data_IF_230237712884
#
_entry.id   IF_230237712884
#
_cell.length_a   1.000
_cell.length_b   1.000
_cell.length_c   1.000
_cell.angle_alpha   90.00
_cell.angle_beta   90.00
_cell.angle_gamma   90.00
#
_symmetry.space_group_name_H-M   'P 1'
#
loop_
_entity.id
_entity.type
_entity.pdbx_description
1 polymer ?
#
# COMPACT_ATOMS: atom_id res chain seq x y z
N UNK A 1 18.77 -11.19 -8.75
CA UNK A 1 18.06 -10.34 -8.41
C UNK A 1 17.67 -10.36 -6.87
N UNK A 2 18.22 -10.60 -5.60
CA UNK A 2 17.81 -11.15 -4.55
C UNK A 2 16.52 -10.01 -4.19
N UNK A 3 15.76 -10.68 -4.16
CA UNK A 3 14.54 -10.10 -3.40
C UNK A 3 14.33 -9.77 -1.65
N UNK A 4 14.38 -8.78 -1.06
CA UNK A 4 14.66 -8.36 0.51
C UNK A 4 13.24 -9.51 0.76
N UNK A 5 13.54 -9.95 2.31
CA UNK A 5 13.15 -10.76 3.23
C UNK A 5 11.14 -9.73 3.14
N UNK A 6 11.69 -8.55 3.52
CA UNK A 6 10.15 -7.92 3.56
C UNK A 6 9.69 -8.12 2.53
N UNK A 7 10.08 -7.97 1.21
CA UNK A 7 8.99 -8.23 0.28
C UNK A 7 8.41 -9.37 0.00
N UNK A 8 9.10 -10.59 0.63
CA UNK A 8 8.88 -12.05 0.36
C UNK A 8 7.28 -12.43 1.18
N UNK A 9 7.53 -11.51 2.16
CA UNK A 9 6.62 -11.83 3.56
C UNK A 9 5.54 -11.06 2.89
N UNK A 10 5.30 -10.11 2.65
CA UNK A 10 4.40 -9.13 1.91
C UNK A 10 3.74 -10.11 1.09
N UNK A 11 4.51 -10.45 0.20
CA UNK A 11 3.79 -11.24 -1.38
C UNK A 11 3.04 -12.38 -0.67
N UNK A 12 4.06 -12.96 0.65
CA UNK A 12 2.95 -14.60 1.12
C UNK A 12 1.84 -13.62 1.59
N UNK A 13 1.68 -13.11 2.17
CA UNK A 13 0.06 -11.92 3.03
C UNK A 13 -0.81 -12.00 1.66
N UNK A 14 -0.25 -11.35 0.52
CA UNK A 14 -0.76 -10.56 -0.33
C UNK A 14 -1.51 -11.64 -1.27
N UNK A 15 -0.83 -13.00 -1.26
CA UNK A 15 -1.07 -14.19 -1.84
C UNK A 15 -2.24 -14.60 -1.19
N UNK A 16 -2.46 -14.96 0.28
CA UNK A 16 -3.34 -15.51 1.05
C UNK A 16 -4.35 -14.68 1.04
N UNK A 17 -4.44 -13.54 0.96
CA UNK A 17 -5.18 -12.45 1.59
C UNK A 17 -5.31 -12.31 2.83
N UNK A 18 -5.53 -13.62 3.78
CA UNK A 18 -5.83 -13.26 4.75
C UNK A 18 -5.32 -14.64 5.64
N UNK A 19 -4.41 -14.85 6.61
CA UNK A 19 -3.78 -15.88 7.51
C UNK A 19 -3.35 -15.37 9.14
N UNK A 20 -3.26 -16.45 9.91
CA UNK A 20 -2.47 -16.15 11.22
C UNK A 20 -1.34 -16.13 10.79
N UNK A 21 -0.44 -15.61 11.84
CA UNK A 21 0.76 -15.73 12.50
C UNK A 21 1.71 -17.10 12.31
N UNK A 22 0.71 -17.95 12.46
CA UNK A 22 1.09 -19.46 12.54
C UNK A 22 1.27 -19.80 11.14
N UNK A 23 0.07 -19.67 10.51
CA UNK A 23 0.16 -20.23 8.49
C UNK A 23 1.41 -19.55 8.12
N UNK A 24 1.30 -18.48 8.23
CA UNK A 24 2.22 -17.05 8.12
C UNK A 24 3.74 -18.01 7.86
N UNK A 25 3.75 -18.59 9.64
CA UNK A 25 5.45 -18.52 9.19
C UNK A 25 5.73 -20.19 8.68
N UNK A 26 4.22 -20.65 8.96
CA UNK A 26 4.85 -22.59 8.21
C UNK A 26 5.12 -21.91 6.64
N UNK A 27 4.13 -21.05 5.65
CA UNK A 27 4.56 -20.56 4.69
C UNK A 27 5.51 -20.19 4.45
N UNK A 28 6.24 -19.80 5.11
CA UNK A 28 7.67 -19.03 4.57
C UNK A 28 8.67 -20.17 4.74
N UNK A 29 8.32 -21.06 5.93
CA UNK A 29 9.76 -21.88 6.16
C UNK A 29 9.38 -23.05 5.02
N UNK A 30 8.08 -23.41 4.50
CA UNK A 30 8.44 -24.00 3.21
C UNK A 30 8.69 -23.16 1.92
N UNK A 31 8.96 -22.29 1.69
CA UNK A 31 9.47 -21.18 0.79
C UNK A 31 10.98 -21.44 1.16
N UNK A 32 11.71 -22.20 1.92
CA UNK A 32 12.83 -22.43 2.36
C UNK A 32 13.27 -21.24 3.44
N UNK A 33 12.84 -20.46 3.97
CA UNK A 33 13.28 -19.18 4.82
C UNK A 33 12.79 -19.67 6.20
N UNK A 34 13.52 -19.57 6.96
CA UNK A 34 13.50 -19.39 8.45
C UNK A 34 13.91 -18.44 8.98
N UNK A 35 13.11 -17.66 9.51
CA UNK A 35 13.21 -16.32 10.12
C UNK A 35 13.00 -16.31 11.90
N UNK A 36 13.86 -15.97 12.24
CA UNK A 36 13.81 -15.76 13.84
C UNK A 36 12.68 -15.01 14.29
N UNK A 37 12.17 -14.95 15.78
CA UNK A 37 10.69 -14.95 15.91
C UNK A 37 10.37 -13.61 16.00
N UNK A 38 12.00 -12.80 16.91
CA UNK A 38 11.82 -11.18 16.90
C UNK A 38 12.39 -10.45 15.33
N UNK A 39 12.86 -11.18 14.58
CA UNK A 39 13.02 -10.43 13.15
C UNK A 39 11.45 -10.87 12.72
N UNK A 40 10.91 -11.90 12.55
CA UNK A 40 9.44 -11.62 12.10
C UNK A 40 8.48 -10.87 12.69
N UNK A 41 8.47 -10.88 14.25
CA UNK A 41 7.51 -9.61 14.80
C UNK A 41 8.06 -7.96 14.38
N UNK A 42 8.89 -7.69 14.17
CA UNK A 42 9.66 -7.02 13.89
C UNK A 42 9.49 -6.39 12.48
N UNK A 43 9.67 -7.50 11.34
CA UNK A 43 9.27 -7.44 9.88
C UNK A 43 7.29 -7.13 9.78
N UNK A 44 6.50 -7.71 10.73
CA UNK A 44 5.23 -7.24 10.59
C UNK A 44 4.56 -6.33 11.38
N UNK A 45 5.76 -6.01 12.62
CA UNK A 45 5.36 -4.12 12.82
C UNK A 45 5.45 -3.36 11.87
N UNK A 46 6.63 -3.44 11.21
CA UNK A 46 7.46 -2.51 9.87
C UNK A 46 5.79 -2.22 9.10
N UNK A 47 5.69 -3.79 8.83
CA UNK A 47 4.92 -3.40 7.35
C UNK A 47 3.20 -2.54 7.37
N UNK A 48 3.25 -3.11 9.32
CA UNK A 48 2.16 -2.60 10.00
C UNK A 48 2.35 -0.89 9.99
N UNK A 49 3.39 -0.74 10.03
CA UNK A 49 3.28 1.15 10.53
C UNK A 49 3.31 1.58 8.75
N UNK A 50 3.87 0.93 8.05
CA UNK A 50 3.88 1.18 6.16
C UNK A 50 2.31 1.21 5.69
N UNK A 51 1.49 0.51 6.61
CA UNK A 51 0.06 0.70 6.34
C UNK A 51 -0.09 -0.38 5.33
N UNK A 52 1.09 -1.55 4.68
CA UNK A 52 0.52 -2.34 3.75
C UNK A 52 -0.19 -3.72 4.14
N UNK A 53 -0.33 -4.35 5.50
CA UNK A 53 -1.29 -4.95 6.53
C UNK A 53 -1.32 -4.62 7.80
N UNK A 54 -2.82 -4.99 7.77
CA UNK A 54 -3.05 -5.56 9.45
C UNK A 54 -3.11 -6.36 10.07
N UNK A 55 -2.81 -6.27 11.22
CA UNK A 55 -3.03 -7.18 12.41
C UNK A 55 -4.01 -7.00 13.22
N UNK A 56 -4.34 -8.32 13.80
CA UNK A 56 -5.71 -8.50 14.82
C UNK A 56 -5.36 -9.23 15.66
N UNK A 57 -6.08 -9.23 16.87
CA UNK A 57 -6.07 -10.39 17.56
C UNK A 57 -7.08 -10.85 17.23
N UNK A 58 -6.91 -12.51 17.02
CA UNK A 58 -8.04 -13.62 17.19
C UNK A 58 -8.16 -14.13 18.39
N UNK A 59 -7.50 -14.32 19.04
CA UNK A 59 -7.32 -14.91 20.96
C UNK A 59 -6.05 -14.68 21.48
N UNK A 60 -6.20 -14.59 22.73
CA UNK A 60 -4.52 -14.21 23.41
C UNK A 60 -3.35 -14.66 22.64
N UNK A 61 -3.42 -15.69 22.61
CA UNK A 61 -2.36 -16.29 21.53
C UNK A 61 -2.04 -16.48 19.95
N UNK A 62 -3.58 -16.33 19.29
CA UNK A 62 -3.09 -16.16 17.75
C UNK A 62 -3.53 -14.72 17.35
N UNK A 63 -2.62 -14.58 16.12
CA UNK A 63 -3.15 -13.14 15.39
C UNK A 63 -2.94 -13.38 14.33
N UNK A 64 -4.70 -12.61 13.62
CA UNK A 64 -4.71 -12.55 12.08
C UNK A 64 -3.98 -11.73 11.72
N UNK A 65 -3.17 -11.36 10.54
CA UNK A 65 -2.81 -10.65 9.47
C UNK A 65 -3.71 -10.70 7.87
N UNK A 66 -4.11 -9.12 7.30
CA UNK A 66 -4.62 -9.51 6.38
C UNK A 66 -3.65 -8.14 5.59
N UNK A 67 -3.93 -8.08 4.11
CA UNK A 67 -3.87 -7.12 3.71
C UNK A 67 -4.61 -5.70 4.24
N UNK A 68 -3.94 -4.81 4.16
CA UNK A 68 -4.27 -3.13 4.49
C UNK A 68 -4.52 -2.63 2.87
N UNK A 69 -6.41 -2.82 3.02
CA UNK A 69 -7.15 -2.17 1.87
C UNK A 69 -6.70 -0.58 2.22
N UNK A 70 -6.23 -0.23 1.02
CA UNK A 70 -5.58 1.31 0.99
C UNK A 70 -7.41 1.85 1.04
N UNK A 71 -7.42 2.52 2.03
CA UNK A 71 -8.85 3.91 1.70
C UNK A 71 -8.91 4.54 0.46
N UNK A 72 -9.90 4.28 -0.68
CA UNK A 72 -9.52 4.91 -2.21
C UNK A 72 -10.03 6.37 -1.73
N UNK A 73 -10.69 6.64 -0.75
CA UNK A 73 -10.75 7.97 -0.49
C UNK A 73 -9.52 8.66 -0.20
N UNK A 74 -8.35 8.50 0.03
CA UNK A 74 -7.03 9.67 -0.04
C UNK A 74 -6.98 9.76 -1.32
N UNK A 75 -6.81 9.01 -2.14
CA UNK A 75 -6.43 8.93 -3.56
C UNK A 75 -7.67 10.05 -4.79
N UNK A 76 -8.39 9.66 -3.55
CA UNK A 76 -9.90 10.56 -4.39
C UNK A 76 -9.81 11.84 -4.54
N UNK A 77 -9.53 12.35 -3.26
CA UNK A 77 -9.60 13.64 -2.45
C UNK A 77 -8.31 14.52 -3.09
N UNK A 78 -7.13 14.17 -2.94
CA UNK A 78 -6.31 13.98 -3.73
C UNK A 78 -5.75 14.56 -4.99
N UNK A 79 -6.63 13.54 -5.97
CA UNK A 79 -6.91 14.08 -7.57
C UNK A 79 -7.96 15.15 -7.68
N UNK A 80 -9.48 14.84 -6.46
CA UNK A 80 -10.26 16.42 -6.83
C UNK A 80 -9.51 17.73 -6.58
N UNK A 81 -8.35 17.79 -5.65
CA UNK A 81 -8.37 18.78 -5.48
C UNK A 81 -7.04 19.09 -6.61
N UNK A 82 -6.49 18.54 -6.86
CA UNK A 82 -5.48 18.64 -8.09
C UNK A 82 -6.14 19.43 -9.54
N UNK A 83 -7.30 18.36 -9.77
CA UNK A 83 -8.20 18.78 -10.72
C UNK A 83 -8.44 20.30 -10.81
N UNK A 84 -8.78 20.38 -9.19
CA UNK A 84 -9.49 22.18 -9.24
C UNK A 84 -8.47 22.93 -9.38
N UNK A 85 -7.43 22.55 -8.79
CA UNK A 85 -6.27 23.62 -9.30
C UNK A 85 -5.66 24.23 -10.56
N UNK A 86 -5.74 22.69 -11.00
CA UNK A 86 -5.47 23.33 -12.44
C UNK A 86 -6.29 23.97 -13.44
N UNK A 87 -7.89 23.81 -12.82
CA UNK A 87 -8.67 24.35 -13.56
C UNK A 87 -8.62 25.88 -13.05
N UNK A 88 -8.58 26.26 -11.42
CA UNK A 88 -8.14 27.51 -11.48
C UNK A 88 -7.24 28.56 -11.74
N UNK A 89 -5.95 27.79 -11.97
CA UNK A 89 -4.37 28.13 -12.69
C UNK A 89 -5.34 28.50 -14.38
N UNK A 90 -5.69 27.63 -15.05
CA UNK A 90 -6.03 28.20 -16.59
C UNK A 90 -7.55 28.92 -16.61
N UNK A 91 -8.08 29.04 -15.50
CA UNK A 91 -9.36 30.31 -15.57
C UNK A 91 -8.26 31.60 -15.23
N UNK A 92 -7.35 31.43 -14.19
CA UNK A 92 -6.40 32.80 -14.23
C UNK A 92 -5.73 33.18 -15.02
N UNK A 93 -5.69 32.48 -16.09
CA UNK A 93 -4.60 32.97 -17.42
C UNK A 93 -5.84 33.48 -17.69
N UNK A 94 -6.30 34.81 -18.58
CA UNK A 94 -6.96 34.78 -19.67
C UNK A 94 -6.33 35.73 -20.55
N UNK A 95 -5.84 34.69 -21.55
CA UNK A 95 -4.68 34.89 -22.93
C UNK A 95 -4.46 33.92 -23.67
N UNK A 96 -4.27 32.65 -23.71
CA UNK A 96 -3.69 31.40 -24.41
C UNK A 96 -5.02 31.15 -25.47
N UNK A 97 -6.40 31.78 -25.67
CA UNK A 97 -7.49 31.19 -26.44
C UNK A 97 -7.73 32.01 -27.60
N UNK A 98 -6.67 33.50 -27.84
CA UNK A 98 -7.01 34.50 -29.08
C UNK A 98 -5.48 34.71 -30.07
N UNK A 99 -4.78 33.71 -30.46
CA UNK A 99 -4.52 33.22 -31.61
C UNK A 99 -4.50 32.16 -32.68
N UNK A 100 -5.86 32.05 -32.99
CA UNK A 100 -6.47 31.23 -34.26
C UNK A 100 -7.86 32.25 -34.81
N UNK A 101 -7.40 33.40 -34.62
CA UNK A 101 -8.62 34.38 -35.92
C UNK A 101 -7.93 35.92 -36.32
N UNK A 102 -6.53 35.39 -37.06
CA UNK A 102 -6.31 36.67 -37.99
C UNK A 102 -6.11 35.93 -39.17
N UNK A 103 -7.23 36.40 -40.08
CA UNK A 103 -7.07 35.72 -41.66
C UNK A 103 -6.74 37.00 -42.33
N UNK A 104 -5.87 37.17 -43.09
CA UNK A 104 -5.35 37.82 -44.32
C UNK A 104 -5.19 37.22 -45.71
#
# INVERSE_FOLDING_TARGET
MTMPLRNLVYETIKNAGSLTDSELSKSLIKAGISIPEDEFNKTLLNLEIFGLIKVSWLTKDERRIEIAEKEEGQDEIERQNRESLEKEYEAGFPGVQQEQDISE
#
